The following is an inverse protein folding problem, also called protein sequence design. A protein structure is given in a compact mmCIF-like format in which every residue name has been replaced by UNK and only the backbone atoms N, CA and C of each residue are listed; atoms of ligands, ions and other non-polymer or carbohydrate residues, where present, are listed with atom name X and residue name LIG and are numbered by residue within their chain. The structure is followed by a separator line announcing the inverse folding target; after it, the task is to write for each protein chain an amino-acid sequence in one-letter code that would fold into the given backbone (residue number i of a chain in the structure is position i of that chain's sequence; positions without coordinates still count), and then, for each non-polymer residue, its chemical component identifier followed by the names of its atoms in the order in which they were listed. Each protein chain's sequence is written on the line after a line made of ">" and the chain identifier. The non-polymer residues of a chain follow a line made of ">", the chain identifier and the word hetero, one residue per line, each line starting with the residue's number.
data_IF_324090134324
#
_entry.id   IF_324090134324
#
_cell.length_a   1.000
_cell.length_b   1.000
_cell.length_c   1.000
_cell.angle_alpha   90.00
_cell.angle_beta   90.00
_cell.angle_gamma   90.00
#
_symmetry.space_group_name_H-M   'P 1'
#
loop_
_entity.id
_entity.type
_entity.pdbx_description
1 polymer ?
#
# COMPACT_ATOMS: atom_id res chain seq x y z
N UNK A 1 -6.29 21.31 3.84
CA UNK A 1 -6.44 20.18 3.08
C UNK A 1 -4.96 20.19 2.48
N UNK A 2 -4.56 21.14 1.16
CA UNK A 2 -3.66 21.38 0.67
C UNK A 2 -1.83 20.70 1.30
N UNK A 3 -2.03 21.90 2.27
CA UNK A 3 -0.53 21.66 3.16
C UNK A 3 -0.71 20.11 3.89
N UNK A 4 -1.50 19.58 4.22
CA UNK A 4 -1.50 18.68 4.78
C UNK A 4 -1.27 17.31 4.14
N UNK A 5 -1.73 17.20 2.25
CA UNK A 5 -1.46 16.45 1.53
C UNK A 5 0.03 16.31 1.39
N UNK A 6 0.61 17.67 0.96
CA UNK A 6 1.99 17.69 0.57
C UNK A 6 3.29 17.34 1.95
N UNK A 7 2.89 17.71 3.22
CA UNK A 7 3.38 17.60 4.80
C UNK A 7 3.45 16.02 4.33
N UNK A 8 2.48 15.08 4.21
CA UNK A 8 2.19 13.85 4.10
C UNK A 8 2.71 13.27 2.96
N UNK A 9 2.66 13.61 2.11
CA UNK A 9 3.52 13.28 0.55
C UNK A 9 5.16 12.81 1.07
N UNK A 10 5.29 14.47 1.39
CA UNK A 10 6.98 14.50 2.32
C UNK A 10 7.74 13.53 2.73
N UNK A 11 6.58 13.35 4.10
CA UNK A 11 6.53 12.79 5.56
C UNK A 11 7.12 10.91 4.28
N UNK A 12 6.06 10.61 3.41
CA UNK A 12 5.86 9.37 2.58
C UNK A 12 7.65 9.16 2.04
N UNK A 13 7.89 9.98 1.53
CA UNK A 13 8.80 10.37 1.15
C UNK A 13 9.83 10.18 1.92
N UNK A 14 10.21 10.46 2.84
CA UNK A 14 11.10 10.11 3.91
C UNK A 14 11.27 8.45 4.35
N UNK A 15 10.05 8.17 4.25
CA UNK A 15 9.51 7.45 4.60
C UNK A 15 10.43 6.02 3.83
N UNK A 16 10.06 6.02 2.60
CA UNK A 16 10.49 4.94 1.29
C UNK A 16 11.77 5.34 1.56
N UNK A 17 12.80 6.13 1.98
CA UNK A 17 14.57 6.27 2.52
C UNK A 17 14.83 5.39 3.82
N UNK A 18 13.76 4.83 4.61
CA UNK A 18 13.93 4.66 5.90
C UNK A 18 14.28 5.03 7.17
N UNK A 19 13.93 6.41 6.37
CA UNK A 19 14.04 7.75 7.52
C UNK A 19 12.94 7.90 8.09
N UNK A 20 12.72 7.40 9.90
CA UNK A 20 12.03 7.93 10.74
C UNK A 20 11.03 8.90 10.58
N UNK A 21 12.20 9.85 10.53
CA UNK A 21 11.64 11.58 10.84
C UNK A 21 10.21 11.72 10.37
N UNK A 22 10.07 10.43 8.98
CA UNK A 22 8.93 10.87 8.16
C UNK A 22 7.38 10.44 8.77
N UNK A 23 7.38 10.20 9.87
CA UNK A 23 6.21 10.16 10.71
C UNK A 23 5.90 11.07 11.15
N UNK A 24 6.74 12.26 11.63
CA UNK A 24 6.69 13.68 12.32
C UNK A 24 5.70 14.50 11.63
N UNK A 25 5.60 13.89 10.18
CA UNK A 25 4.87 15.25 8.71
C UNK A 25 3.19 14.84 8.29
N UNK A 26 2.90 13.94 9.65
CA UNK A 26 1.42 12.95 9.69
C UNK A 26 0.54 13.84 10.71
N UNK A 27 -0.39 14.03 10.47
CA UNK A 27 -1.67 14.54 11.26
C UNK A 27 -2.40 13.34 11.94
N UNK A 28 -1.31 13.29 13.29
CA UNK A 28 -1.75 11.74 14.37
C UNK A 28 -3.21 12.35 14.93
N UNK A 29 -4.48 13.24 14.34
CA UNK A 29 -5.92 13.02 14.89
C UNK A 29 -6.85 12.21 14.27
N UNK A 30 -8.05 11.93 14.73
CA UNK A 30 -9.01 11.51 14.66
C UNK A 30 -9.56 11.50 12.78
N UNK A 31 -9.39 13.55 12.85
CA UNK A 31 -9.53 13.46 11.81
C UNK A 31 -8.89 13.55 10.63
N UNK A 32 -7.29 13.61 11.25
CA UNK A 32 -6.40 12.98 10.52
C UNK A 32 -6.88 11.58 9.79
N UNK A 33 -6.83 10.47 10.50
CA UNK A 33 -7.40 9.14 10.52
C UNK A 33 -8.13 9.60 8.70
N UNK A 34 -9.55 9.78 9.61
CA UNK A 34 -10.81 9.85 7.99
C UNK A 34 -10.38 10.63 7.12
N UNK A 35 -9.67 11.53 6.86
CA UNK A 35 -8.34 12.69 5.61
C UNK A 35 -7.69 11.86 5.59
N UNK A 36 -7.06 10.84 5.67
CA UNK A 36 -6.19 10.21 5.29
C UNK A 36 -6.60 8.90 3.93
N UNK A 37 -7.94 8.34 4.21
CA UNK A 37 -8.67 7.56 3.41
C UNK A 37 -8.55 8.34 1.92
N UNK A 38 -8.50 9.76 1.55
CA UNK A 38 -8.23 10.80 0.73
C UNK A 38 -6.89 10.53 -0.32
N UNK A 39 -5.99 9.74 0.54
CA UNK A 39 -4.50 8.93 -0.13
C UNK A 39 -4.94 8.12 -1.42
N UNK A 40 -6.27 7.12 -1.09
CA UNK A 40 -6.99 6.07 -2.37
C UNK A 40 -7.13 7.24 -3.42
N UNK A 41 -7.93 8.42 -2.73
CA UNK A 41 -7.92 9.21 -4.41
C UNK A 41 -6.99 9.75 -4.69
N UNK A 42 -5.91 9.99 -4.40
CA UNK A 42 -4.33 10.73 -4.82
C UNK A 42 -3.84 9.44 -5.53
N UNK A 43 -3.66 8.26 -4.87
CA UNK A 43 -2.82 6.78 -5.38
C UNK A 43 -3.92 6.39 -6.48
N UNK A 44 -5.57 6.50 -6.92
CA UNK A 44 -6.13 5.80 -8.05
C UNK A 44 -5.52 6.05 -9.22
N UNK A 45 -5.44 7.35 -9.59
CA UNK A 45 -4.48 7.30 -11.18
C UNK A 45 -3.25 7.08 -11.39
N UNK A 46 -2.04 6.19 -9.97
CA UNK A 46 -1.11 6.01 -10.35
C UNK A 46 -1.88 4.50 -10.42
N UNK A 47 -2.37 3.95 -10.17
CA UNK A 47 -3.06 2.58 -10.03
C UNK A 47 -3.90 2.31 -11.35
N UNK A 48 -4.61 3.36 -11.69
CA UNK A 48 -4.67 2.61 -13.69
C UNK A 48 -3.95 2.79 -14.41
N UNK A 49 -2.61 3.94 -13.99
CA UNK A 49 -1.37 3.86 -15.09
C UNK A 49 -1.33 2.43 -14.58
N UNK A 50 -0.61 1.99 -13.77
CA UNK A 50 -0.13 0.34 -13.48
C UNK A 50 -1.04 -0.54 -14.09
N UNK A 51 -2.97 -0.48 -14.04
CA UNK A 51 -3.61 -1.13 -15.33
C UNK A 51 -3.42 -1.16 -16.66
N UNK A 52 -3.29 0.47 -17.08
CA UNK A 52 -2.88 0.53 -18.15
C UNK A 52 -1.99 -0.13 -18.95
N UNK A 53 -0.80 0.22 -18.25
CA UNK A 53 0.75 -0.71 -18.68
C UNK A 53 0.48 -1.99 -18.60
N UNK A 54 -0.33 -2.89 -17.95
CA UNK A 54 0.00 -4.36 -18.12
C UNK A 54 -1.45 -4.95 -19.00
N UNK A 55 -2.61 -3.53 -19.09
CA UNK A 55 -3.45 -4.40 -20.00
C UNK A 55 -3.31 -3.76 -21.53
N UNK A 56 -2.82 -2.83 -22.04
CA UNK A 56 -2.60 -2.27 -23.18
C UNK A 56 -1.44 -2.72 -23.87
N UNK A 57 -0.42 -4.28 -23.36
CA UNK A 57 0.13 -4.74 -23.65
C UNK A 57 -0.28 -6.09 -24.60
N UNK A 58 -1.17 -6.34 -23.62
CA UNK A 58 -2.67 -7.48 -24.55
C UNK A 58 -3.55 -7.24 -25.13
N UNK A 59 -3.88 -7.73 -26.16
CA UNK A 59 -4.95 -7.78 -27.01
C UNK A 59 -6.30 -7.32 -26.38
N UNK A 60 -7.07 -6.66 -26.90
CA UNK A 60 -7.93 -6.35 -25.91
C UNK A 60 -9.54 -6.69 -25.48
N UNK A 61 -9.55 -7.11 -24.28
CA UNK A 61 -11.42 -6.47 -24.08
C UNK A 61 -11.19 -5.55 -22.32
N UNK A 62 -11.20 -4.42 -22.41
CA UNK A 62 -10.80 -3.73 -21.50
C UNK A 62 -11.81 -3.60 -20.12
N UNK A 63 -13.48 -4.26 -20.67
CA UNK A 63 -14.28 -3.39 -19.98
C UNK A 63 -14.45 -4.62 -18.66
N UNK A 64 -14.26 -5.85 -18.54
CA UNK A 64 -14.41 -6.36 -17.39
C UNK A 64 -13.15 -7.10 -16.34
N UNK A 65 -12.04 -6.75 -16.64
CA UNK A 65 -10.79 -6.95 -16.19
C UNK A 65 -10.61 -6.05 -15.34
N UNK A 66 -10.58 -4.79 -16.33
CA UNK A 66 -10.52 -3.00 -15.13
C UNK A 66 -11.46 -2.92 -14.05
N UNK A 67 -13.07 -3.32 -14.18
CA UNK A 67 -13.90 -3.39 -13.04
C UNK A 67 -13.82 -3.92 -12.46
N UNK A 68 -13.21 -5.38 -12.46
CA UNK A 68 -12.70 -6.21 -10.74
C UNK A 68 -11.87 -5.69 -10.30
N UNK A 69 -10.51 -4.67 -11.26
CA UNK A 69 -9.24 -4.12 -10.86
C UNK A 69 -9.63 -2.95 -9.99
N UNK A 70 -10.61 -2.34 -10.26
CA UNK A 70 -11.05 -1.10 -9.73
C UNK A 70 -11.50 -1.36 -8.12
N UNK A 71 -13.28 -2.57 -8.33
CA UNK A 71 -13.17 -2.96 -6.68
C UNK A 71 -12.54 -3.79 -6.62
N UNK A 72 -11.26 -4.10 -6.38
CA UNK A 72 -10.49 -4.93 -5.93
C UNK A 72 -9.01 -3.77 -5.18
N UNK A 73 -9.02 -2.26 -6.14
CA UNK A 73 -8.34 -1.38 -5.38
C UNK A 73 -9.12 -1.08 -4.26
N UNK A 74 -10.80 -0.67 -4.42
CA UNK A 74 -11.28 0.08 -3.27
C UNK A 74 -11.62 -0.96 -2.04
N UNK A 75 -11.60 -2.10 -2.56
CA UNK A 75 -11.71 -3.01 -1.18
C UNK A 75 -10.58 -3.32 -0.41
N UNK A 76 -9.35 -3.02 -1.32
CA UNK A 76 -8.40 -3.24 -0.53
C UNK A 76 -8.10 -2.50 0.73
N UNK A 77 -8.29 -0.70 0.21
CA UNK A 77 -7.96 0.38 1.09
C UNK A 77 -8.92 0.62 2.55
N UNK A 78 -10.15 -0.82 2.44
CA UNK A 78 -11.42 -0.90 3.25
C UNK A 78 -11.28 -2.08 4.03
N UNK A 79 -10.37 -2.95 3.58
CA UNK A 79 -10.28 -4.72 4.40
C UNK A 79 -8.99 -4.77 5.13
N UNK A 80 -8.11 -3.80 4.78
CA UNK A 80 -6.71 -4.02 5.30
C UNK A 80 -6.70 -2.93 6.51
N UNK A 81 -7.30 -2.10 6.70
CA UNK A 81 -7.62 -1.23 8.09
C UNK A 81 -8.73 -2.25 8.89
N UNK A 82 -9.21 -2.93 8.75
CA UNK A 82 -10.21 -4.03 9.62
C UNK A 82 -9.31 -4.63 10.42
N UNK A 83 -8.64 -5.51 8.89
CA UNK A 83 -7.45 -6.38 9.13
C UNK A 83 -6.40 -6.20 10.48
N UNK A 84 -6.07 -4.93 10.18
CA UNK A 84 -5.11 -4.06 11.03
C UNK A 84 -5.69 -4.03 12.11
N UNK A 85 -6.94 -3.58 12.53
CA UNK A 85 -7.94 -3.31 13.90
C UNK A 85 -7.76 -4.41 14.48
N UNK A 86 -8.06 -5.49 14.03
CA UNK A 86 -7.88 -7.15 14.99
C UNK A 86 -6.78 -7.40 14.98
N UNK A 87 -5.53 -7.10 14.19
CA UNK A 87 -4.01 -7.33 14.76
C UNK A 87 -3.73 -6.24 15.69
N UNK A 88 -4.13 -5.27 15.76
CA UNK A 88 -3.19 -4.33 16.81
C UNK A 88 -4.06 -4.71 17.96
N UNK A 89 -5.63 -5.20 18.19
CA UNK A 89 -6.04 -5.25 19.45
C UNK A 89 -5.39 -6.97 19.72
N UNK A 90 -5.08 -7.74 19.01
CA UNK A 90 -4.72 -8.83 19.45
C UNK A 90 -3.37 -8.81 19.99
N UNK A 91 -2.32 -7.74 19.80
CA UNK A 91 -0.86 -6.87 19.40
C UNK A 91 -0.81 -6.42 20.80
N UNK A 92 -2.10 -6.13 21.22
CA UNK A 92 -1.67 -5.07 22.64
C UNK A 92 -1.51 -3.84 22.36
N UNK A 93 -2.05 -3.21 20.95
CA UNK A 93 -1.41 -1.97 20.74
C UNK A 93 -2.44 -1.03 19.98
N UNK A 94 -3.51 -0.81 20.65
CA UNK A 94 -4.39 -0.48 20.32
C UNK A 94 -4.52 1.19 20.38
N UNK A 95 -3.82 1.80 21.15
CA UNK A 95 -3.37 2.83 21.18
C UNK A 95 -2.78 3.65 19.60
N UNK A 96 -1.25 2.50 19.16
CA UNK A 96 -1.08 3.16 17.79
C UNK A 96 -2.25 2.45 16.42
N UNK A 97 -3.13 2.15 16.34
CA UNK A 97 -4.36 1.89 15.36
C UNK A 97 -4.22 3.23 14.48
N UNK A 98 -4.49 4.06 15.10
CA UNK A 98 -5.07 5.27 14.47
C UNK A 98 -3.51 6.32 13.77
N UNK A 99 -2.52 5.87 14.33
CA UNK A 99 -0.80 6.19 13.58
C UNK A 99 -0.75 5.54 12.63
N UNK A 100 -1.21 4.32 13.25
CA UNK A 100 -1.03 2.98 12.27
C UNK A 100 -1.15 2.83 10.77
N UNK A 101 -2.88 3.11 10.71
CA UNK A 101 -3.43 3.13 9.66
C UNK A 101 -2.93 4.95 8.85
N UNK A 102 -3.38 6.11 8.82
CA UNK A 102 -2.69 7.20 9.01
C UNK A 102 -1.50 7.12 7.83
N UNK A 103 -0.55 6.16 8.51
CA UNK A 103 0.97 6.22 8.13
C UNK A 103 0.93 5.78 6.61
N UNK A 104 0.08 4.40 7.12
CA UNK A 104 0.01 3.48 5.63
C UNK A 104 -0.55 3.53 4.59
N UNK A 105 -1.34 4.66 4.94
CA UNK A 105 -2.31 5.40 3.97
C UNK A 105 -1.87 6.06 3.11
N UNK A 106 -1.38 7.14 3.89
CA UNK A 106 0.29 8.39 2.66
C UNK A 106 1.16 7.62 2.05
N UNK A 107 1.75 6.63 3.03
CA UNK A 107 2.31 6.10 2.39
C UNK A 107 2.03 4.96 1.29
N UNK A 108 1.04 4.62 1.47
CA UNK A 108 0.73 3.89 0.19
C UNK A 108 0.40 4.39 -1.19
N UNK A 109 0.61 6.23 -1.01
CA UNK A 109 0.48 6.75 -2.52
C UNK A 109 2.46 6.47 -2.80
N UNK A 110 3.43 6.52 -1.78
CA UNK A 110 4.62 6.45 -2.59
C UNK A 110 5.00 4.97 -2.80
N UNK A 111 3.85 3.91 -2.35
CA UNK A 111 4.11 2.38 -3.09
C UNK A 111 3.17 2.65 -4.17
N UNK A 112 2.55 3.05 -4.31
CA UNK A 112 1.81 2.91 -5.57
C UNK A 112 2.45 3.91 -7.35
N UNK A 113 3.30 4.74 -6.64
CA UNK A 113 4.17 5.53 -7.30
C UNK A 113 5.45 5.05 -7.61
N UNK A 114 5.88 4.17 -6.96
CA UNK A 114 6.75 3.36 -7.23
C UNK A 114 6.46 1.88 -8.03
N UNK A 115 5.77 1.35 -7.65
CA UNK A 115 5.40 0.42 -8.28
C UNK A 115 4.79 1.09 -10.01
N UNK A 116 4.34 1.85 -9.81
CA UNK A 116 3.65 2.52 -11.42
C UNK A 116 5.21 2.47 -12.45
N UNK A 117 6.34 3.31 -11.65
CA UNK A 117 7.81 3.82 -12.49
C UNK A 117 8.36 1.92 -12.55
N UNK A 118 8.34 1.35 -11.15
CA UNK A 118 9.03 -0.22 -11.43
C UNK A 118 8.38 -1.14 -12.94
N UNK A 119 7.08 -1.13 -12.90
CA UNK A 119 6.25 -1.82 -14.17
C UNK A 119 6.40 -1.18 -15.38
N UNK A 120 6.35 -0.13 -15.30
CA UNK A 120 7.11 0.67 -16.59
C UNK A 120 8.19 0.58 -17.12
N UNK A 121 9.34 -0.07 -16.17
CA UNK A 121 10.62 -0.03 -16.43
C UNK A 121 10.79 -1.64 -16.88
N UNK A 122 9.93 -2.34 -16.11
CA UNK A 122 10.09 -3.82 -16.42
C UNK A 122 9.15 -4.47 -17.57
N UNK A 123 8.40 -3.62 -18.33
CA UNK A 123 7.99 -4.31 -19.52
C UNK A 123 8.70 -3.63 -20.54
N UNK A 124 10.12 -2.14 -20.48
CA UNK A 124 10.62 -2.10 -21.48
C UNK A 124 11.91 -3.02 -21.22
N UNK A 125 12.09 -4.00 -20.39
CA UNK A 125 13.29 -4.74 -20.00
C UNK A 125 13.37 -6.45 -20.52
N UNK A 126 12.34 -6.94 -21.64
CA UNK A 126 12.29 -8.11 -21.51
C UNK A 126 11.31 -9.09 -20.52
N UNK A 127 11.25 -10.39 -20.67
CA UNK A 127 10.32 -11.17 -19.99
C UNK A 127 11.13 -11.46 -18.81
N UNK A 128 12.39 -12.37 -18.97
CA UNK A 128 13.41 -13.03 -17.71
C UNK A 128 13.29 -11.66 -17.07
N UNK A 129 14.21 -10.37 -17.31
CA UNK A 129 14.45 -9.36 -16.55
C UNK A 129 13.00 -8.69 -15.23
N UNK A 130 11.75 -8.39 -16.50
CA UNK A 130 10.94 -7.94 -15.78
C UNK A 130 10.45 -9.00 -14.75
N UNK A 131 10.69 -10.49 -14.76
CA UNK A 131 10.15 -11.18 -14.04
C UNK A 131 11.18 -10.68 -12.66
N UNK A 132 11.89 -10.91 -12.51
CA UNK A 132 13.35 -10.37 -11.56
C UNK A 132 13.16 -9.62 -10.64
N UNK A 133 12.85 -8.22 -11.40
CA UNK A 133 12.20 -7.03 -11.25
C UNK A 133 10.88 -6.84 -10.19
N UNK A 134 10.02 -7.12 -10.68
CA UNK A 134 8.75 -8.12 -10.30
C UNK A 134 8.98 -8.41 -8.67
N UNK A 135 9.68 -9.52 -8.93
CA UNK A 135 9.92 -9.88 -7.04
C UNK A 135 11.21 -9.13 -6.43
N UNK A 136 12.12 -8.16 -7.04
CA UNK A 136 12.59 -7.46 -6.07
C UNK A 136 11.88 -6.32 -5.79
N UNK A 137 10.69 -5.92 -6.48
CA UNK A 137 9.67 -4.98 -6.30
C UNK A 137 8.57 -5.29 -4.92
N UNK A 138 8.13 -6.53 -4.85
CA UNK A 138 7.89 -7.38 -3.80
C UNK A 138 8.15 -7.21 -2.90
N UNK A 139 9.58 -7.92 -2.46
CA UNK A 139 10.56 -8.10 -1.42
C UNK A 139 10.47 -7.00 -1.23
N UNK A 140 10.78 -5.50 -1.17
CA UNK A 140 10.86 -3.90 -1.34
C UNK A 140 9.70 -3.66 -0.38
N UNK A 141 8.53 -3.78 -0.65
CA UNK A 141 7.33 -3.48 -0.70
C UNK A 141 6.95 -4.30 0.46
N UNK A 142 6.94 -5.51 0.64
CA UNK A 142 7.42 -6.50 2.06
C UNK A 142 8.56 -5.85 3.12
N UNK A 143 9.33 -4.96 2.69
CA UNK A 143 10.18 -4.76 3.61
C UNK A 143 9.82 -3.13 4.14
N UNK A 144 9.17 -2.84 3.25
CA UNK A 144 8.38 -1.08 4.30
C UNK A 144 7.27 -1.38 4.73
N UNK A 145 6.39 -2.38 4.57
CA UNK A 145 5.50 -2.75 5.71
C UNK A 145 6.15 -3.19 6.48
N UNK A 146 6.79 -4.26 6.82
CA UNK A 146 7.75 -4.66 7.96
C UNK A 146 8.92 -3.47 8.83
N UNK A 147 8.63 -2.26 8.29
CA UNK A 147 9.79 -1.34 8.54
C UNK A 147 8.09 -0.64 8.99
N UNK A 148 7.45 0.23 8.88
CA UNK A 148 6.30 0.78 9.36
C UNK A 148 5.64 0.29 10.26
N UNK A 149 5.45 -0.87 10.48
CA UNK A 149 4.59 -2.10 11.26
C UNK A 149 5.75 -1.99 12.52
N UNK A 150 6.95 -2.60 12.25
CA UNK A 150 7.78 -1.98 13.45
C UNK A 150 7.95 -0.38 13.70
N UNK A 151 8.08 0.51 13.36
CA UNK A 151 7.84 2.13 13.97
C UNK A 151 6.96 2.52 14.54
N UNK A 152 6.06 2.22 13.55
CA UNK A 152 4.55 2.43 14.33
C UNK A 152 4.13 1.59 15.54
N UNK A 153 4.31 0.60 15.42
CA UNK A 153 3.43 -0.51 16.23
C UNK A 153 4.51 -0.32 17.30
N UNK A 154 5.27 -0.09 17.71
CA UNK A 154 6.57 -0.76 18.34
C UNK A 154 6.60 -2.25 18.98
N UNK A 155 6.69 -3.18 17.65
CA UNK A 155 6.35 -4.41 17.65
C UNK A 155 7.67 -5.11 17.96
N UNK A 156 8.21 -6.13 18.20
CA UNK A 156 9.04 -7.11 18.24
C UNK A 156 9.56 -7.65 17.04
N UNK A 157 10.37 -7.96 16.30
CA UNK A 157 10.63 -8.35 15.16
C UNK A 157 9.66 -9.63 14.49
N UNK A 158 9.26 -10.40 15.32
CA UNK A 158 8.33 -11.18 15.58
C UNK A 158 6.66 -11.47 15.19
N UNK A 159 6.69 -10.55 15.83
CA UNK A 159 5.55 -9.45 16.01
C UNK A 159 5.26 -8.64 14.31
N UNK A 160 6.23 -7.88 13.84
CA UNK A 160 6.04 -7.79 12.95
C UNK A 160 5.88 -8.59 11.52
N UNK A 161 7.22 -9.59 11.75
CA UNK A 161 6.21 -10.18 10.09
C UNK A 161 5.33 -11.18 10.62
N UNK A 162 4.37 -11.32 11.71
CA UNK A 162 3.42 -11.69 11.30
C UNK A 162 2.25 -10.70 11.37
N UNK A 163 2.18 -9.64 11.41
CA UNK A 163 1.73 -8.44 11.05
C UNK A 163 1.78 -8.43 9.36
N UNK A 164 2.80 -8.41 8.66
CA UNK A 164 3.15 -8.44 7.10
C UNK A 164 2.91 -9.70 6.68
N UNK A 165 3.17 -10.49 7.27
CA UNK A 165 2.43 -11.89 6.90
C UNK A 165 1.08 -11.85 6.84
N UNK A 166 -0.16 -11.71 7.19
CA UNK A 166 -1.50 -11.57 7.67
C UNK A 166 -2.03 -10.45 6.75
N UNK A 167 -0.99 -9.40 6.00
CA UNK A 167 -1.08 -8.15 5.02
C UNK A 167 -1.31 -9.20 3.98
N UNK A 168 -0.04 -9.56 3.82
CA UNK A 168 0.01 -10.55 2.46
C UNK A 168 -0.87 -11.57 2.23
N UNK A 169 -1.33 -12.30 3.27
CA UNK A 169 -2.32 -13.08 2.97
C UNK A 169 -4.04 -12.19 2.52
N UNK A 170 -4.11 -11.54 3.56
CA UNK A 170 -5.53 -10.78 3.32
C UNK A 170 -5.50 -10.09 1.78
N UNK A 171 -4.47 -9.36 1.35
CA UNK A 171 -4.35 -9.50 -0.39
C UNK A 171 -4.79 -10.60 -1.15
N UNK A 172 -3.80 -11.51 -0.54
CA UNK A 172 -4.25 -12.82 -1.47
C UNK A 172 -5.50 -13.18 -1.42
N UNK A 173 -6.12 -13.20 -0.44
CA UNK A 173 -7.95 -13.82 -0.10
C UNK A 173 -8.34 -12.99 -0.93
N UNK A 174 -8.32 -11.76 -0.95
CA UNK A 174 -9.16 -10.72 -1.61
C UNK A 174 -8.65 -10.41 -2.76
N UNK A 175 -7.47 -11.12 -3.79
CA UNK A 175 -7.58 -11.56 -4.77
C UNK A 175 -8.62 -12.76 -5.36
N UNK A 176 -8.63 -13.86 -4.60
CA UNK A 176 -9.13 -15.00 -5.00
C UNK A 176 -10.71 -14.80 -5.20
N UNK A 177 -11.27 -14.52 -3.75
CA UNK A 177 -12.68 -13.92 -3.39
C UNK A 177 -13.46 -13.06 -4.91
N UNK A 178 -12.30 -12.13 -5.11
CA UNK A 178 -12.90 -11.07 -6.41
C UNK A 178 -12.78 -11.95 -8.03
N UNK A 179 -11.46 -12.70 -8.06
CA UNK A 179 -11.52 -13.50 -9.69
C UNK A 179 -12.49 -14.37 -9.70
N UNK A 180 -12.72 -15.37 -8.42
CA UNK A 180 -13.87 -16.29 -8.12
C UNK A 180 -15.44 -15.59 -8.32
N UNK A 181 -15.60 -14.64 -8.62
CA UNK A 181 -16.95 -13.46 -8.25
C UNK A 181 -17.64 -13.03 -9.87
#
# INVERSE_FOLDING_TARGET
>A
MAREIVSALYGAFLLMRFAAAGCNYFNYTVAGFWRSFGAAVIALPLFLGVVYVHTWAGEGVVSFEVRQSIFRYGSGWLVYPLVALVLVKILDRMESYVAYIITNNWFGVAQWLLVGVVSTVGQASGSELSNLISICLLLLLVCYDFFIARLVLDLTVGKAVLVVFIGVLSGMVLDTLILDA
#
